data_IF_354634477912
#
_entry.id   IF_354634477912
#
_cell.length_a   1.000
_cell.length_b   1.000
_cell.length_c   1.000
_cell.angle_alpha   90.00
_cell.angle_beta   90.00
_cell.angle_gamma   90.00
#
_symmetry.space_group_name_H-M   'P 1'
#
loop_
_entity.id
_entity.type
_entity.pdbx_description
1 polymer ?
#
# COMPACT_ATOMS: atom_id res chain seq x y z
N UNK A 1 -21.44 -25.63 -28.88
CA UNK A 1 -21.88 -24.34 -29.22
C UNK A 1 -21.31 -23.22 -28.11
N UNK A 2 -19.99 -23.10 -27.50
CA UNK A 2 -19.41 -22.55 -26.66
C UNK A 2 -20.69 -20.79 -26.90
N UNK A 3 -21.18 -20.43 -25.82
CA UNK A 3 -21.27 -19.24 -25.85
C UNK A 3 -20.57 -18.13 -25.19
N UNK A 4 -20.17 -17.08 -26.71
CA UNK A 4 -19.39 -15.88 -26.64
C UNK A 4 -20.04 -15.23 -25.74
N UNK A 5 -20.43 -14.67 -24.67
CA UNK A 5 -20.53 -13.91 -23.62
C UNK A 5 -19.85 -12.88 -24.10
N UNK A 6 -20.37 -11.72 -24.74
CA UNK A 6 -19.82 -10.42 -25.00
C UNK A 6 -19.20 -9.87 -23.60
N UNK A 7 -17.90 -9.51 -23.53
CA UNK A 7 -17.22 -8.89 -22.58
C UNK A 7 -17.84 -7.60 -21.69
N UNK A 8 -18.51 -7.88 -20.74
CA UNK A 8 -18.65 -6.57 -20.11
C UNK A 8 -18.03 -5.33 -19.34
N UNK A 9 -17.92 -4.44 -20.43
CA UNK A 9 -16.77 -3.75 -19.92
C UNK A 9 -17.49 -2.71 -18.45
N UNK A 10 -16.41 -2.68 -17.75
CA UNK A 10 -16.31 -2.07 -16.42
C UNK A 10 -15.37 -0.73 -16.31
N UNK A 11 -16.33 0.37 -15.68
CA UNK A 11 -14.88 1.26 -15.36
C UNK A 11 -14.13 0.64 -14.34
N UNK A 12 -12.60 1.42 -14.77
CA UNK A 12 -11.75 0.77 -14.28
C UNK A 12 -11.37 0.73 -12.88
N UNK A 13 -12.13 1.83 -12.02
CA UNK A 13 -12.15 2.04 -10.74
C UNK A 13 -13.19 0.82 -9.81
N UNK A 14 -13.84 -0.06 -10.86
CA UNK A 14 -14.65 -0.90 -10.30
C UNK A 14 -14.09 -1.98 -10.61
N UNK A 15 -13.29 -2.32 -11.13
CA UNK A 15 -12.40 -3.62 -11.76
C UNK A 15 -11.89 -4.31 -9.95
N UNK A 16 -11.42 -3.54 -9.31
CA UNK A 16 -11.03 -4.25 -7.86
C UNK A 16 -12.09 -4.52 -7.17
N UNK A 17 -13.03 -4.08 -7.12
CA UNK A 17 -14.04 -4.15 -6.14
C UNK A 17 -15.04 -5.08 -6.75
N UNK A 18 -15.23 -5.49 -7.88
CA UNK A 18 -15.62 -6.55 -8.94
C UNK A 18 -14.77 -7.91 -8.72
N UNK A 19 -13.78 -7.31 -8.91
CA UNK A 19 -12.85 -8.85 -9.07
C UNK A 19 -12.62 -9.75 -7.05
N UNK A 20 -12.53 -8.64 -6.44
CA UNK A 20 -12.83 -8.97 -4.88
C UNK A 20 -13.79 -9.82 -4.54
N UNK A 21 -14.89 -9.02 -5.12
CA UNK A 21 -16.47 -9.83 -4.77
C UNK A 21 -16.37 -11.49 -5.18
N UNK A 22 -15.76 -11.46 -6.44
CA UNK A 22 -16.19 -12.92 -7.09
C UNK A 22 -15.12 -14.01 -7.00
N UNK A 23 -13.66 -13.33 -6.21
CA UNK A 23 -12.93 -14.43 -5.60
C UNK A 23 -12.52 -14.58 -3.96
N UNK A 24 -12.70 -15.14 -3.06
CA UNK A 24 -12.49 -15.36 -1.99
C UNK A 24 -10.68 -15.23 -1.75
N UNK A 25 -10.34 -16.08 -2.58
CA UNK A 25 -8.69 -16.28 -2.65
C UNK A 25 -7.97 -14.97 -2.75
N UNK A 26 -8.82 -14.06 -3.89
CA UNK A 26 -8.24 -13.25 -4.35
C UNK A 26 -8.06 -12.07 -2.90
N UNK A 27 -9.44 -11.79 -2.36
CA UNK A 27 -9.94 -11.10 -1.15
C UNK A 27 -8.61 -11.10 -0.19
N UNK A 28 -8.47 -12.65 0.05
CA UNK A 28 -7.47 -13.09 1.37
C UNK A 28 -6.05 -12.52 0.68
N UNK A 29 -5.53 -12.77 -0.15
CA UNK A 29 -4.57 -11.99 -0.86
C UNK A 29 -4.38 -10.72 -1.21
N UNK A 30 -5.35 -9.98 -1.05
CA UNK A 30 -5.54 -8.36 -1.23
C UNK A 30 -5.53 -7.81 0.21
N UNK A 31 -5.72 -8.67 1.08
CA UNK A 31 -5.89 -8.37 2.22
C UNK A 31 -4.84 -8.35 3.34
N UNK A 32 -3.92 -9.35 2.40
CA UNK A 32 -2.84 -9.87 3.19
C UNK A 32 -1.75 -9.43 2.95
N UNK A 33 -1.76 -8.32 1.42
CA UNK A 33 -0.85 -7.36 1.12
C UNK A 33 -1.36 -6.40 1.19
N UNK A 34 -2.02 -6.12 2.07
CA UNK A 34 -2.66 -4.24 2.49
C UNK A 34 -2.09 -3.85 2.80
N UNK A 35 -0.71 -3.85 3.82
CA UNK A 35 0.36 -3.26 4.66
C UNK A 35 1.25 -2.34 3.39
N UNK A 36 1.57 -3.88 2.73
CA UNK A 36 2.71 -3.57 1.72
C UNK A 36 2.24 -2.58 0.39
N UNK A 37 1.53 -2.58 -0.17
CA UNK A 37 0.63 -2.14 -1.31
C UNK A 37 0.66 -0.59 -0.23
N UNK A 38 -0.22 -0.21 0.90
CA UNK A 38 -0.02 0.69 1.06
C UNK A 38 1.04 1.88 1.09
N UNK A 39 2.20 1.42 1.72
CA UNK A 39 3.77 1.75 2.00
C UNK A 39 4.12 1.91 0.31
N UNK A 40 4.02 0.72 -0.37
CA UNK A 40 4.28 1.29 -1.56
C UNK A 40 3.86 2.49 -2.25
N UNK A 41 2.78 2.37 -2.19
CA UNK A 41 1.65 3.56 -2.52
C UNK A 41 1.96 4.82 -2.14
N UNK A 42 2.47 4.49 -0.50
CA UNK A 42 3.03 6.31 -0.11
C UNK A 42 4.83 6.54 -0.71
N UNK A 43 5.71 5.06 -0.95
CA UNK A 43 7.09 5.79 -0.94
C UNK A 43 7.03 5.90 -2.49
N UNK A 44 6.01 5.51 -3.40
CA UNK A 44 6.24 6.00 -4.68
C UNK A 44 5.43 7.62 -4.66
N UNK A 45 4.51 7.53 -4.09
CA UNK A 45 4.24 9.34 -3.73
C UNK A 45 5.31 10.44 -3.32
N UNK A 46 6.05 9.55 -2.42
CA UNK A 46 7.19 10.55 -1.73
C UNK A 46 7.90 10.82 -2.33
N UNK A 47 8.24 9.94 -3.41
CA UNK A 47 10.00 9.33 -4.10
C UNK A 47 9.54 10.42 -5.22
N UNK A 48 8.13 10.77 -6.22
CA UNK A 48 7.96 11.30 -7.03
C UNK A 48 7.59 13.08 -6.33
N UNK A 49 7.32 13.15 -5.54
CA UNK A 49 7.60 14.67 -4.57
C UNK A 49 8.80 15.09 -4.69
N UNK A 50 9.66 13.98 -4.51
CA UNK A 50 11.18 14.35 -4.41
C UNK A 50 12.04 14.57 -5.78
N UNK A 51 11.07 14.42 -7.05
CA UNK A 51 11.60 13.95 -8.19
C UNK A 51 12.77 12.39 -8.32
N UNK A 52 12.74 12.08 -7.40
CA UNK A 52 13.55 10.78 -7.44
C UNK A 52 13.28 9.80 -8.13
N UNK A 53 13.84 9.33 -8.97
CA UNK A 53 14.06 8.04 -9.81
C UNK A 53 14.02 6.52 -8.61
N UNK A 54 13.84 5.72 -9.05
CA UNK A 54 13.98 4.32 -7.73
C UNK A 54 15.60 4.44 -7.87
N UNK A 55 16.71 4.40 -8.91
CA UNK A 55 17.54 4.60 -8.56
C UNK A 55 18.52 5.89 -7.72
N UNK A 56 17.74 6.47 -8.08
CA UNK A 56 18.47 7.57 -6.62
C UNK A 56 17.81 7.73 -5.58
N UNK A 57 16.55 7.11 -5.13
CA UNK A 57 16.44 6.89 -4.12
C UNK A 57 17.28 5.34 -3.64
N UNK A 58 17.50 4.88 -4.07
CA UNK A 58 18.43 3.81 -3.85
C UNK A 58 19.81 4.19 -3.39
N UNK A 59 20.39 5.04 -4.17
CA UNK A 59 21.41 5.45 -3.62
C UNK A 59 21.42 6.24 -2.48
N UNK A 60 20.43 7.52 -2.42
CA UNK A 60 20.50 7.98 -1.16
C UNK A 60 20.35 7.19 0.35
N UNK A 61 19.62 6.07 -0.06
CA UNK A 61 19.42 5.15 1.28
C UNK A 61 20.51 4.02 1.25
N UNK A 62 21.26 3.89 0.66
CA UNK A 62 22.22 2.98 0.49
C UNK A 62 21.87 1.59 0.50
N UNK A 63 21.01 1.27 -0.66
CA UNK A 63 20.13 0.17 -1.23
C UNK A 63 20.61 0.19 -2.67
N UNK A 64 20.16 -1.28 -3.03
CA UNK A 64 19.99 -1.71 -4.40
C UNK A 64 18.71 -1.17 -4.97
N UNK A 65 18.45 -1.06 -6.33
CA UNK A 65 17.69 -0.36 -6.99
C UNK A 65 16.29 -1.02 -6.98
N UNK A 66 16.73 -2.83 -7.44
CA UNK A 66 15.89 -3.78 -6.98
C UNK A 66 15.22 -4.14 -5.47
N UNK A 67 15.99 -3.54 -4.41
CA UNK A 67 15.35 -3.42 -3.57
C UNK A 67 14.12 -2.52 -3.47
N UNK A 68 14.14 -1.09 -3.83
CA UNK A 68 13.51 -0.16 -3.66
C UNK A 68 12.45 -0.27 -4.63
N UNK A 69 12.63 -1.05 -6.15
CA UNK A 69 11.54 -1.67 -6.60
C UNK A 69 10.31 -2.63 -6.07
N UNK A 70 11.16 -3.83 -5.47
CA UNK A 70 9.95 -4.75 -4.41
C UNK A 70 9.49 -3.88 -3.43
N UNK A 71 10.01 -3.28 -2.66
CA UNK A 71 9.05 -2.31 -1.48
C UNK A 71 8.12 -1.60 -2.35
N UNK A 72 8.58 -0.99 -3.51
CA UNK A 72 6.83 -0.13 -4.60
C UNK A 72 6.70 -1.18 -5.35
N UNK A 73 6.60 -2.70 -5.28
CA UNK A 73 5.58 -3.43 -5.65
C UNK A 73 4.34 -3.58 -4.96
N UNK A 74 4.59 -3.48 -3.58
CA UNK A 74 3.94 -3.92 -2.95
C UNK A 74 3.25 -5.46 -2.72
N UNK A 75 3.96 -6.13 -2.98
CA UNK A 75 4.04 -7.58 -3.12
C UNK A 75 4.72 -8.18 -1.45
N UNK A 76 5.16 -6.83 -1.10
CA UNK A 76 6.44 -7.64 0.60
C UNK A 76 6.44 -6.03 1.29
N UNK A 77 6.04 -6.21 2.50
CA UNK A 77 6.14 -5.43 3.20
C UNK A 77 7.87 -5.23 3.83
N UNK A 78 8.24 -3.94 3.59
CA UNK A 78 9.27 -3.98 3.74
C UNK A 78 9.94 -3.55 6.01
N UNK A 79 10.79 -4.59 5.92
CA UNK A 79 11.28 -4.61 7.84
C UNK A 79 10.47 -3.16 8.38
N UNK A 80 10.36 -3.06 9.66
CA UNK A 80 10.09 -2.17 10.36
C UNK A 80 11.39 -1.17 10.31
N UNK A 81 12.60 -1.97 10.84
CA UNK A 81 14.26 -1.23 10.65
C UNK A 81 14.19 -0.42 9.04
N UNK A 82 13.57 -1.09 8.14
CA UNK A 82 13.93 -0.34 7.03
C UNK A 82 12.95 0.82 6.78
N UNK A 83 11.35 0.40 7.37
CA UNK A 83 10.46 1.94 7.36
C UNK A 83 11.44 2.74 8.44
N UNK A 84 11.88 2.76 9.21
CA UNK A 84 12.72 3.49 10.40
C UNK A 84 13.41 4.21 9.63
N UNK A 85 14.28 3.73 8.39
CA UNK A 85 15.41 4.11 7.83
C UNK A 85 14.83 5.23 6.97
N UNK A 86 13.65 4.98 6.40
CA UNK A 86 12.53 5.55 5.14
C UNK A 86 12.48 6.80 6.05
N UNK A 87 11.89 6.48 7.03
CA UNK A 87 11.51 8.05 7.39
C UNK A 87 11.96 8.67 7.79
N UNK A 88 13.73 8.52 8.49
CA UNK A 88 15.14 9.20 8.97
C UNK A 88 15.33 10.06 7.96
N UNK A 89 15.39 8.85 6.48
CA UNK A 89 16.21 9.97 5.31
C UNK A 89 15.60 10.61 4.25
N UNK A 90 14.39 10.43 4.34
CA UNK A 90 13.28 11.79 3.69
C UNK A 90 12.70 12.39 4.69
N UNK A 91 13.06 12.57 5.88
CA UNK A 91 12.38 13.73 6.64
C UNK A 91 10.90 13.31 7.10
N UNK A 92 10.92 11.94 7.65
CA UNK A 92 9.28 11.64 8.09
C UNK A 92 9.27 11.26 9.38
N UNK A 93 7.75 11.26 9.86
CA UNK A 93 7.80 11.09 11.01
C UNK A 93 6.66 9.84 11.18
N UNK A 94 7.17 8.50 11.52
CA UNK A 94 6.46 7.23 11.31
C UNK A 94 5.80 7.00 12.64
N UNK A 95 4.26 7.22 12.81
CA UNK A 95 3.44 6.17 13.62
C UNK A 95 2.97 4.82 13.59
N UNK A 96 2.89 4.33 14.74
CA UNK A 96 2.70 3.07 14.65
C UNK A 96 1.60 3.12 16.01
N UNK A 97 0.05 2.91 15.72
CA UNK A 97 -1.24 2.80 16.24
C UNK A 97 -1.52 1.12 16.28
N UNK A 98 -1.32 0.66 17.99
CA UNK A 98 -1.56 -1.08 17.81
C UNK A 98 -3.01 -0.73 19.09
N UNK A 99 -4.04 -1.28 18.42
CA UNK A 99 -5.24 -1.57 19.29
C UNK A 99 -5.54 -2.52 19.18
N UNK A 100 -6.30 -3.01 20.99
CA UNK A 100 -7.30 -4.06 21.30
C UNK A 100 -7.87 -4.58 19.99
N UNK A 101 -8.01 -5.95 19.64
CA UNK A 101 -9.27 -6.05 18.86
C UNK A 101 -10.77 -5.93 19.20
N UNK A 102 -10.93 -4.55 19.44
CA UNK A 102 -12.18 -4.08 19.93
C UNK A 102 -13.34 -4.27 18.53
N UNK A 103 -14.55 -4.46 18.54
CA UNK A 103 -15.90 -4.63 18.08
C UNK A 103 -15.34 -4.56 16.63
N UNK A 104 -15.61 -5.47 16.47
CA UNK A 104 -15.48 -5.17 14.22
C UNK A 104 -15.50 -4.00 14.18
N UNK A 105 -14.35 -3.44 13.63
CA UNK A 105 -14.31 -2.41 12.65
C UNK A 105 -14.50 -2.82 11.39
N UNK A 106 -15.96 -2.25 11.59
CA UNK A 106 -17.15 -2.52 10.16
C UNK A 106 -16.45 -1.52 8.93
N UNK A 107 -15.43 -2.46 7.87
CA UNK A 107 -14.93 -1.93 7.00
C UNK A 107 -13.16 -1.93 7.14
N UNK A 108 -13.02 -3.20 7.05
CA UNK A 108 -11.58 -3.03 5.90
C UNK A 108 -10.99 -2.55 5.12
N UNK A 109 -10.06 -1.74 5.21
CA UNK A 109 -9.33 -1.04 3.93
C UNK A 109 -9.78 -0.03 3.46
N UNK A 110 -9.86 1.26 4.23
CA UNK A 110 -9.07 2.43 3.17
C UNK A 110 -7.85 3.14 3.08
N UNK A 111 -6.80 2.91 2.58
CA UNK A 111 -5.69 4.31 2.53
C UNK A 111 -6.22 5.68 2.65
N UNK A 112 -6.80 5.76 3.80
CA UNK A 112 -7.36 7.73 3.84
C UNK A 112 -6.18 8.51 4.24
N UNK A 113 -6.04 9.43 3.11
CA UNK A 113 -5.15 10.43 3.11
C UNK A 113 -5.45 11.34 3.66
N UNK A 114 -5.32 11.51 5.33
CA UNK A 114 -5.57 12.33 6.25
C UNK A 114 -4.43 13.55 6.16
N UNK A 115 -5.12 15.07 5.48
CA UNK A 115 -4.29 15.83 5.63
C UNK A 115 -4.93 16.45 6.87
N UNK A 116 -3.72 16.69 7.73
CA UNK A 116 -3.75 17.03 8.96
C UNK A 116 -2.88 18.48 9.11
N UNK A 117 -2.96 19.31 10.02
CA UNK A 117 -1.99 20.71 10.10
C UNK A 117 -0.59 20.24 10.23
N UNK A 118 -0.75 19.23 10.08
CA UNK A 118 1.21 18.62 10.72
C UNK A 118 1.31 17.81 8.78
N UNK A 119 1.02 17.48 7.97
CA UNK A 119 1.32 17.64 6.91
C UNK A 119 0.17 16.23 6.73
N UNK A 120 0.57 15.42 5.42
CA UNK A 120 -0.48 13.75 5.28
C UNK A 120 -0.10 12.99 6.16
N UNK A 121 -1.16 12.08 6.27
CA UNK A 121 -1.31 11.08 7.27
C UNK A 121 -1.57 10.21 6.40
N UNK A 122 -1.09 8.78 6.36
CA UNK A 122 -1.60 7.22 5.80
C UNK A 122 -2.19 6.43 7.25
N UNK A 123 -3.01 6.57 7.01
CA UNK A 123 -3.56 5.60 7.68
C UNK A 123 -3.98 4.37 7.32
N UNK A 124 -3.51 2.84 7.80
CA UNK A 124 -4.20 1.58 7.32
C UNK A 124 -4.26 0.74 8.37
N UNK A 125 -6.04 0.42 8.10
CA UNK A 125 -6.44 -0.54 9.27
C UNK A 125 -5.99 -2.18 9.31
N UNK A 126 -4.99 -2.54 9.65
CA UNK A 126 -5.31 -4.08 9.33
C UNK A 126 -5.58 -4.92 10.42
N UNK A 127 -6.57 -5.84 9.71
CA UNK A 127 -7.31 -7.22 10.39
C UNK A 127 -6.88 -7.88 10.28
N UNK A 128 -6.01 -8.61 11.58
CA UNK A 128 -5.66 -9.78 11.27
C UNK A 128 -7.29 -10.39 11.71
N UNK A 129 -7.41 -11.57 10.68
CA UNK A 129 -8.67 -12.75 10.97
C UNK A 129 -8.28 -13.34 12.08
#
# INVERSE_FOLDING_TARGET
MSENETPVLIPAEQVPERALARSPELRARWEATALARAVALWLVQRRAELGLSQAALARRLGVSQPTVARWESGEHVPELTTLLRLADQLGLRLHLDIEAPGERVAEPSTVEKVTTEHGSRLRVALSTA
#
